data_IF_430533916683
#
_entry.id   IF_430533916683
#
_cell.length_a   1.000
_cell.length_b   1.000
_cell.length_c   1.000
_cell.angle_alpha   90.00
_cell.angle_beta   90.00
_cell.angle_gamma   90.00
#
_symmetry.space_group_name_H-M   'P 1'
#
loop_
_entity.id
_entity.type
_entity.pdbx_description
1 polymer ?
#
# COMPACT_ATOMS: atom_id res chain seq x y z
N UNK A 1 35.60 -8.87 -18.16
CA UNK A 1 34.31 -8.65 -17.57
C UNK A 1 33.79 -9.99 -18.35
N UNK A 2 33.60 -11.15 -17.93
CA UNK A 2 33.06 -12.38 -19.29
C UNK A 2 31.47 -11.80 -19.08
N UNK A 3 31.11 -11.76 -20.30
CA UNK A 3 29.50 -11.70 -20.69
C UNK A 3 28.76 -13.22 -20.85
N UNK A 4 28.69 -13.68 -19.71
CA UNK A 4 28.03 -14.91 -19.48
C UNK A 4 26.71 -14.75 -20.44
N UNK A 5 26.86 -15.70 -21.62
CA UNK A 5 25.91 -16.03 -22.79
C UNK A 5 24.76 -16.80 -21.93
N UNK A 6 23.28 -15.97 -21.85
CA UNK A 6 22.46 -15.94 -21.88
C UNK A 6 21.77 -17.20 -22.77
N UNK A 7 21.51 -18.35 -22.60
CA UNK A 7 21.52 -19.66 -23.60
C UNK A 7 19.77 -19.28 -23.73
N UNK A 8 20.12 -19.53 -25.43
CA UNK A 8 18.36 -19.47 -26.20
C UNK A 8 17.15 -20.11 -25.73
N UNK A 9 17.40 -20.56 -24.53
CA UNK A 9 17.00 -21.78 -23.66
C UNK A 9 16.36 -20.41 -22.62
N UNK A 10 17.22 -20.14 -22.25
CA UNK A 10 16.83 -18.88 -20.98
C UNK A 10 15.68 -18.27 -21.05
N UNK A 11 16.13 -17.21 -22.21
CA UNK A 11 15.18 -16.56 -23.18
C UNK A 11 14.04 -17.04 -23.46
N UNK A 12 13.46 -18.32 -23.94
CA UNK A 12 12.11 -18.75 -24.38
C UNK A 12 11.83 -18.92 -23.27
N UNK A 13 12.42 -19.71 -21.80
CA UNK A 13 12.13 -19.85 -20.70
C UNK A 13 11.00 -18.87 -20.23
N UNK A 14 11.71 -17.47 -20.26
CA UNK A 14 11.29 -16.27 -19.69
C UNK A 14 10.10 -15.91 -20.25
N UNK A 15 10.43 -15.56 -21.81
CA UNK A 15 9.10 -15.32 -22.93
C UNK A 15 8.04 -16.29 -22.24
N UNK A 16 7.70 -17.68 -22.15
CA UNK A 16 6.94 -18.27 -21.59
C UNK A 16 6.34 -18.09 -20.32
N UNK A 17 7.07 -17.63 -19.67
CA UNK A 17 6.59 -16.85 -18.26
C UNK A 17 5.56 -15.85 -18.48
N UNK A 18 6.51 -14.84 -18.86
CA UNK A 18 5.77 -13.54 -19.18
C UNK A 18 4.44 -13.61 -20.11
N UNK A 19 4.53 -14.75 -20.97
CA UNK A 19 3.19 -15.19 -21.64
C UNK A 19 2.38 -15.30 -20.87
N UNK A 20 2.46 -16.53 -19.95
CA UNK A 20 1.80 -17.17 -18.83
C UNK A 20 0.86 -16.03 -18.17
N UNK A 21 1.60 -15.28 -17.57
CA UNK A 21 1.08 -13.70 -17.29
C UNK A 21 0.30 -12.79 -17.44
N UNK A 22 0.85 -12.89 -18.66
CA UNK A 22 -0.14 -12.22 -19.79
C UNK A 22 -1.39 -12.95 -19.75
N UNK A 23 -1.06 -13.99 -20.12
CA UNK A 23 -2.67 -14.45 -20.83
C UNK A 23 -3.57 -14.82 -19.63
N UNK A 24 -2.87 -15.26 -18.32
CA UNK A 24 -3.65 -15.65 -17.22
C UNK A 24 -4.47 -14.03 -16.64
N UNK A 25 -4.04 -13.00 -17.11
CA UNK A 25 -4.96 -11.95 -17.03
C UNK A 25 -6.01 -11.69 -17.69
N UNK A 26 -5.44 -11.99 -19.35
CA UNK A 26 -6.82 -12.21 -20.18
C UNK A 26 -7.91 -13.10 -19.91
N UNK A 27 -7.63 -14.35 -19.17
CA UNK A 27 -8.87 -14.98 -18.76
C UNK A 27 -9.50 -14.95 -17.34
N UNK A 28 -9.99 -13.68 -17.11
CA UNK A 28 -10.85 -13.09 -16.34
C UNK A 28 -11.03 -13.54 -14.51
N UNK A 29 -9.99 -14.59 -14.39
CA UNK A 29 -10.10 -15.46 -13.02
C UNK A 29 -9.01 -15.14 -12.44
N UNK A 30 -7.93 -13.58 -12.31
CA UNK A 30 -7.16 -12.63 -11.65
C UNK A 30 -8.45 -11.31 -11.75
N UNK A 31 -8.15 -11.54 -10.63
CA UNK A 31 -8.19 -9.97 -10.86
C UNK A 31 -7.35 -8.72 -10.54
N UNK A 32 -7.85 -7.85 -11.67
CA UNK A 32 -6.75 -7.21 -12.25
C UNK A 32 -6.01 -6.08 -10.93
N UNK A 33 -6.66 -5.89 -9.79
CA UNK A 33 -6.16 -5.24 -8.88
C UNK A 33 -5.60 -6.14 -7.48
N UNK A 34 -5.11 -7.39 -8.32
CA UNK A 34 -3.79 -7.87 -7.23
C UNK A 34 -2.41 -7.66 -7.52
N UNK A 35 -2.43 -6.89 -8.67
CA UNK A 35 -0.63 -6.42 -9.11
C UNK A 35 -0.40 -4.95 -8.55
N UNK A 36 -1.67 -3.72 -7.76
CA UNK A 36 -1.74 -2.93 -7.59
C UNK A 36 -1.36 -2.67 -5.83
N UNK A 37 -0.35 -2.17 -6.00
CA UNK A 37 0.24 -1.81 -4.03
C UNK A 37 -0.95 -1.18 -4.02
N UNK A 38 -1.40 -1.90 -2.66
CA UNK A 38 -2.32 -0.06 -1.66
C UNK A 38 -1.79 1.15 -1.54
N UNK A 39 -2.26 2.16 -1.61
CA UNK A 39 -1.91 3.37 -1.78
C UNK A 39 -2.11 3.88 -0.07
N UNK A 40 -0.95 4.19 0.58
CA UNK A 40 -1.20 4.60 1.76
C UNK A 40 -2.38 6.01 2.03
N UNK A 41 -1.99 7.17 1.02
CA UNK A 41 -2.34 7.88 0.86
C UNK A 41 -4.07 7.70 1.13
N UNK A 42 -4.34 7.11 -0.15
CA UNK A 42 -5.74 6.50 -0.26
C UNK A 42 -6.35 6.06 0.86
N UNK A 43 -5.92 5.22 1.35
CA UNK A 43 -6.47 4.28 2.44
C UNK A 43 -6.85 4.92 3.86
N UNK A 44 -5.47 6.27 3.78
CA UNK A 44 -5.98 7.01 5.14
C UNK A 44 -7.20 7.90 4.59
N UNK A 45 -7.50 8.56 3.52
CA UNK A 45 -7.98 9.35 3.21
C UNK A 45 -9.80 8.35 3.38
N UNK A 46 -9.75 7.16 3.02
CA UNK A 46 -10.91 6.40 3.43
C UNK A 46 -11.28 6.25 4.69
N UNK A 47 -9.92 6.23 5.53
CA UNK A 47 -9.82 6.08 7.56
C UNK A 47 -10.77 7.37 8.10
N UNK A 48 -10.51 8.08 6.95
CA UNK A 48 -11.28 9.59 7.45
C UNK A 48 -12.57 9.84 7.33
N UNK A 49 -12.94 8.92 6.48
CA UNK A 49 -14.41 9.02 6.43
C UNK A 49 -15.53 8.78 7.77
N UNK A 50 -16.45 9.46 7.66
CA UNK A 50 -17.21 9.77 9.41
C UNK A 50 -18.65 8.45 8.82
N UNK A 51 -18.85 7.72 9.60
CA UNK A 51 -19.96 6.79 9.35
C UNK A 51 -20.82 8.48 10.17
N UNK A 52 -22.23 8.33 8.98
CA UNK A 52 -23.27 9.23 9.28
C UNK A 52 -24.48 8.88 9.89
N UNK A 53 -24.61 7.28 9.95
CA UNK A 53 -25.36 6.65 10.46
C UNK A 53 -26.46 7.09 11.87
N UNK A 54 -25.25 7.34 12.88
CA UNK A 54 -25.46 8.13 14.06
C UNK A 54 -24.95 9.42 14.49
N UNK A 55 -25.58 10.57 14.41
CA UNK A 55 -24.83 11.92 14.76
C UNK A 55 -24.03 11.76 16.35
N UNK A 56 -24.71 11.07 16.99
CA UNK A 56 -23.70 11.27 18.30
C UNK A 56 -22.78 10.00 18.70
N UNK A 57 -22.36 9.32 17.55
CA UNK A 57 -21.48 8.56 17.94
C UNK A 57 -20.45 8.81 16.29
N UNK A 58 -18.95 9.72 16.71
CA UNK A 58 -17.89 9.33 15.47
C UNK A 58 -17.57 8.35 15.63
N UNK A 59 -17.41 8.19 14.02
CA UNK A 59 -16.68 6.30 14.26
C UNK A 59 -16.71 6.38 12.16
N UNK A 60 -15.32 5.67 12.25
CA UNK A 60 -15.04 5.95 10.80
C UNK A 60 -16.27 4.65 10.06
N UNK A 61 -16.35 4.96 9.06
CA UNK A 61 -17.19 4.36 7.87
C UNK A 61 -16.41 3.47 7.14
N UNK A 62 -15.22 3.05 7.36
CA UNK A 62 -14.27 2.50 6.64
C UNK A 62 -13.35 1.53 7.69
N UNK A 63 -13.79 0.94 8.62
CA UNK A 63 -13.03 0.41 9.77
C UNK A 63 -12.11 -0.62 9.06
N UNK A 64 -11.76 -1.23 8.44
CA UNK A 64 -10.74 -1.87 7.60
C UNK A 64 -9.30 -0.88 7.39
N UNK A 65 -9.99 0.21 6.50
CA UNK A 65 -8.72 1.22 6.17
C UNK A 65 -7.88 1.65 7.49
N UNK A 66 -8.31 1.76 8.53
CA UNK A 66 -7.91 1.89 10.08
C UNK A 66 -7.05 0.65 10.13
N UNK A 67 -7.57 -0.08 10.41
CA UNK A 67 -6.68 -1.75 10.61
C UNK A 67 -5.68 -1.72 9.84
N UNK A 68 -5.87 -1.76 8.45
CA UNK A 68 -4.56 -1.72 7.42
C UNK A 68 -3.10 -0.32 7.77
N UNK A 69 -3.55 0.75 7.96
CA UNK A 69 -3.03 1.65 8.57
C UNK A 69 -1.64 1.67 9.39
N UNK A 70 -2.58 0.93 10.55
CA UNK A 70 -2.08 0.43 12.06
C UNK A 70 -1.23 -0.99 11.15
N UNK A 71 -1.34 -2.19 10.46
CA UNK A 71 -1.28 -2.97 10.55
C UNK A 71 0.38 -2.73 9.43
N UNK A 72 0.56 -1.39 8.55
CA UNK A 72 1.50 -1.75 7.56
C UNK A 72 2.17 -0.20 7.28
N UNK A 73 2.48 0.03 8.91
CA UNK A 73 3.48 1.37 9.43
C UNK A 73 4.87 0.40 9.17
N UNK A 74 6.28 1.31 8.34
CA UNK A 74 7.46 0.76 8.28
C UNK A 74 7.93 0.76 9.87
N UNK A 75 8.69 -0.34 10.40
CA UNK A 75 9.07 -0.74 11.93
C UNK A 75 10.38 -0.22 12.00
N UNK A 76 11.23 0.25 10.92
CA UNK A 76 12.37 1.24 10.78
C UNK A 76 12.24 2.32 10.45
N UNK A 77 11.93 2.84 9.77
CA UNK A 77 11.51 4.48 9.59
C UNK A 77 10.46 4.99 10.26
N UNK A 78 9.47 4.23 10.51
CA UNK A 78 8.30 4.52 11.11
C UNK A 78 7.06 5.28 9.64
N UNK A 79 7.52 5.15 8.91
CA UNK A 79 7.15 6.05 7.46
C UNK A 79 5.60 4.92 6.72
N UNK A 80 4.87 5.14 6.09
CA UNK A 80 4.05 4.70 5.50
C UNK A 80 4.52 5.09 3.97
N UNK A 81 3.92 4.55 2.81
CA UNK A 81 4.74 4.43 1.29
C UNK A 81 5.63 3.62 0.97
N UNK A 82 5.22 3.25 -0.19
CA UNK A 82 5.99 2.67 -1.20
C UNK A 82 7.73 2.35 -0.72
N UNK A 83 7.86 1.12 -0.05
CA UNK A 83 9.32 0.68 0.23
C UNK A 83 10.38 0.88 -0.90
N UNK A 84 10.10 0.88 -2.13
CA UNK A 84 11.07 0.64 -2.96
C UNK A 84 11.18 1.47 -4.16
N UNK A 85 10.64 2.97 -4.10
CA UNK A 85 10.82 3.85 -4.63
C UNK A 85 11.49 5.14 -4.33
N UNK A 86 12.21 5.46 -5.10
CA UNK A 86 13.54 6.45 -4.42
C UNK A 86 12.62 8.29 -4.01
N UNK A 87 11.19 8.02 -4.32
CA UNK A 87 10.41 8.84 -3.89
C UNK A 87 9.99 9.37 -2.85
N UNK A 88 10.80 10.10 -2.52
CA UNK A 88 10.21 10.37 -0.74
C UNK A 88 9.26 11.34 -0.59
N UNK A 89 8.97 11.94 -1.28
CA UNK A 89 7.61 12.84 -1.59
C UNK A 89 6.27 12.06 -1.17
N UNK A 90 6.26 11.11 -1.82
CA UNK A 90 4.99 10.06 -1.74
C UNK A 90 5.35 9.52 -0.21
N UNK A 91 6.21 8.92 -0.22
CA UNK A 91 6.39 8.75 1.45
C UNK A 91 5.57 9.62 2.43
N UNK A 92 6.51 10.92 1.85
CA UNK A 92 5.71 11.82 3.17
C UNK A 92 4.60 12.36 3.32
N UNK A 93 3.57 12.25 2.30
CA UNK A 93 2.43 12.91 2.03
C UNK A 93 1.53 11.75 2.27
N UNK A 94 1.97 10.61 2.07
CA UNK A 94 1.39 9.10 2.97
C UNK A 94 1.31 9.27 4.17
N UNK A 95 2.64 9.42 4.45
CA UNK A 95 2.81 9.13 6.04
C UNK A 95 1.93 10.40 6.54
N UNK A 96 2.22 11.41 6.33
CA UNK A 96 1.34 12.80 6.87
C UNK A 96 -0.34 12.24 7.38
N UNK A 97 -0.52 11.87 6.18
CA UNK A 97 -1.98 11.47 5.73
C UNK A 97 -2.61 10.55 6.75
N UNK A 98 -1.45 9.34 6.91
CA UNK A 98 -2.01 8.11 8.11
C UNK A 98 -1.63 8.68 9.33
N UNK A 99 -1.24 9.77 9.73
CA UNK A 99 -1.07 10.26 10.95
C UNK A 99 -2.20 11.28 11.04
N UNK A 100 -2.57 11.92 10.65
CA UNK A 100 -3.97 12.60 10.23
C UNK A 100 -4.88 12.17 10.46
N UNK A 101 -5.01 10.57 10.19
CA UNK A 101 -6.30 9.54 9.58
C UNK A 101 -6.14 9.09 11.46
N UNK A 102 -5.07 8.65 12.15
CA UNK A 102 -5.03 8.17 13.12
C UNK A 102 -5.43 9.15 14.54
N UNK A 103 -4.48 10.07 14.24
CA UNK A 103 -5.15 11.68 15.40
C UNK A 103 -6.77 11.70 14.85
N UNK A 104 -7.05 11.93 14.16
CA UNK A 104 -8.54 11.86 13.88
C UNK A 104 -9.16 11.08 14.74
N UNK A 105 -9.09 9.91 14.93
CA UNK A 105 -9.71 8.54 15.70
C UNK A 105 -9.08 8.37 17.29
N UNK A 106 -8.18 9.12 17.50
CA UNK A 106 -7.54 8.83 18.75
C UNK A 106 -6.74 7.71 18.70
N UNK A 107 -6.19 6.70 18.39
CA UNK A 107 -5.76 5.55 18.18
C UNK A 107 -4.05 5.73 17.57
N UNK A 108 -3.80 4.16 17.91
CA UNK A 108 -2.04 4.25 17.15
C UNK A 108 -1.27 5.24 18.17
N UNK A 109 -1.23 5.85 18.87
CA UNK A 109 -0.04 6.70 19.48
C UNK A 109 0.97 6.38 19.46
N UNK A 110 1.39 5.18 19.48
CA UNK A 110 2.79 4.38 19.18
C UNK A 110 3.25 4.93 17.61
N UNK A 111 2.19 4.68 16.78
CA UNK A 111 2.26 4.77 15.18
C UNK A 111 2.36 6.01 14.98
N UNK A 112 1.63 7.15 15.71
CA UNK A 112 1.68 8.62 15.13
C UNK A 112 2.65 9.12 15.63
N UNK A 113 3.42 9.07 17.02
CA UNK A 113 5.06 8.90 17.28
C UNK A 113 5.63 8.86 16.45
N UNK A 114 6.03 7.52 15.80
CA UNK A 114 7.09 7.21 14.77
C UNK A 114 6.98 7.67 13.16
N UNK A 115 5.84 8.08 13.52
CA UNK A 115 5.61 8.81 12.10
C UNK A 115 5.69 10.36 12.02
N UNK A 116 6.24 10.90 13.42
CA UNK A 116 6.69 12.37 13.19
C UNK A 116 7.65 12.50 14.28
N UNK A 117 8.69 11.55 14.22
CA UNK A 117 9.61 11.46 15.12
C UNK A 117 10.91 11.41 13.87
#
# INVERSE_FOLDING_TARGET
MKLENCSSSDLCVLAEEIKKETFELDTFSINPYSFVSASAYDTAWLAMIEDLSDVSTQKPMFRGCIDWILSNQNVVEGLWGNHGDENEGETLTSTLACVVALRKWKIGSLHINKGIG
#
